data_IF_902333022571
#
_entry.id   IF_902333022571
#
_cell.length_a   1.000
_cell.length_b   1.000
_cell.length_c   1.000
_cell.angle_alpha   90.00
_cell.angle_beta   90.00
_cell.angle_gamma   90.00
#
_symmetry.space_group_name_H-M   'P 1'
#
loop_
_entity.id
_entity.type
_entity.pdbx_description
1 polymer ?
#
# COMPACT_ATOMS: atom_id res chain seq x y z
N UNK A 1 -12.69 -19.76 19.87
CA UNK A 1 -11.36 -18.41 19.56
C UNK A 1 -11.90 -17.56 20.48
N UNK A 2 -10.93 -16.98 21.29
CA UNK A 2 -11.15 -16.07 21.89
C UNK A 2 -11.41 -14.90 21.89
N UNK A 3 -12.19 -14.04 22.45
CA UNK A 3 -13.28 -12.55 21.64
C UNK A 3 -11.57 -11.32 21.08
N UNK A 4 -11.33 -11.75 21.90
CA UNK A 4 -9.46 -11.01 22.10
C UNK A 4 -9.03 -10.78 20.70
N UNK A 5 -8.68 -12.70 20.37
CA UNK A 5 -7.98 -13.24 19.33
C UNK A 5 -8.99 -12.76 17.89
N UNK A 6 -10.17 -12.61 17.69
CA UNK A 6 -11.50 -12.78 16.72
C UNK A 6 -11.18 -10.87 16.41
N UNK A 7 -10.83 -10.14 17.26
CA UNK A 7 -10.83 -8.37 17.71
C UNK A 7 -9.24 -8.26 16.47
N UNK A 8 -8.21 -9.05 16.90
CA UNK A 8 -6.88 -9.19 16.42
C UNK A 8 -7.29 -9.25 14.81
N UNK A 9 -8.00 -10.68 14.42
CA UNK A 9 -7.95 -11.14 13.61
C UNK A 9 -8.97 -9.85 12.11
N UNK A 10 -9.61 -9.40 13.30
CA UNK A 10 -10.50 -8.49 12.17
C UNK A 10 -9.96 -7.48 11.49
N UNK A 11 -8.42 -6.93 12.63
CA UNK A 11 -7.95 -5.68 12.33
C UNK A 11 -6.99 -6.27 10.93
N UNK A 12 -6.51 -7.41 11.29
CA UNK A 12 -5.23 -7.85 10.28
C UNK A 12 -6.10 -8.33 8.59
N UNK A 13 -7.63 -8.66 8.77
CA UNK A 13 -8.41 -8.51 7.82
C UNK A 13 -8.65 -7.27 6.97
N UNK A 14 -8.63 -6.07 7.48
CA UNK A 14 -9.02 -5.17 7.46
C UNK A 14 -7.77 -4.16 6.74
N UNK A 15 -6.76 -4.93 7.49
CA UNK A 15 -5.17 -4.36 6.86
C UNK A 15 -5.05 -4.53 5.71
N UNK A 16 -5.10 -5.83 5.81
CA UNK A 16 -4.86 -6.40 4.19
C UNK A 16 -5.94 -5.95 2.88
N UNK A 17 -7.07 -6.30 3.21
CA UNK A 17 -8.39 -6.15 2.52
C UNK A 17 -8.09 -4.60 2.03
N UNK A 18 -8.21 -3.77 2.50
CA UNK A 18 -7.87 -2.15 2.29
C UNK A 18 -6.61 -1.60 0.99
N UNK A 19 -5.51 -1.95 2.56
CA UNK A 19 -4.19 -2.29 1.36
C UNK A 19 -4.10 -2.45 -0.09
N UNK A 20 -4.74 -3.82 -0.13
CA UNK A 20 -4.36 -4.93 -1.23
C UNK A 20 -5.36 -4.13 -2.51
N UNK A 21 -6.61 -3.83 -1.81
CA UNK A 21 -7.77 -3.21 -3.01
C UNK A 21 -6.64 -1.93 -2.88
N UNK A 22 -6.33 -0.96 -2.39
CA UNK A 22 -5.77 0.19 -2.97
C UNK A 22 -4.84 0.05 -3.93
N UNK A 23 -4.02 -1.46 -3.62
CA UNK A 23 -2.82 -1.28 -4.63
C UNK A 23 -3.79 -1.82 -6.12
N UNK A 24 -4.49 -2.60 -5.96
CA UNK A 24 -5.36 -2.88 -7.15
C UNK A 24 -5.66 -2.15 -7.95
N UNK A 25 -6.42 -1.02 -7.44
CA UNK A 25 -6.88 0.35 -8.25
C UNK A 25 -5.81 1.08 -8.54
N UNK A 26 -4.62 1.47 -7.55
CA UNK A 26 -3.81 2.19 -8.07
C UNK A 26 -2.94 2.03 -9.28
N UNK A 27 -2.17 0.38 -8.73
CA UNK A 27 -2.01 0.09 -10.41
C UNK A 27 -2.82 -0.32 -11.40
N UNK A 28 -4.33 -0.54 -11.78
CA UNK A 28 -5.02 -0.15 -12.44
C UNK A 28 -5.32 1.00 -13.53
N UNK A 29 -5.12 2.12 -12.22
CA UNK A 29 -5.26 3.15 -13.14
C UNK A 29 -3.87 3.80 -13.63
N UNK A 30 -3.02 3.62 -13.48
CA UNK A 30 -1.48 3.42 -14.35
C UNK A 30 -1.22 2.15 -15.54
N UNK A 31 -2.09 1.16 -15.00
CA UNK A 31 -1.80 0.12 -16.36
C UNK A 31 -2.47 0.33 -17.39
N UNK A 32 -3.98 1.17 -17.31
CA UNK A 32 -4.68 0.92 -18.40
C UNK A 32 -4.00 2.78 -18.99
N UNK A 33 -3.92 4.04 -17.95
CA UNK A 33 -2.47 4.61 -19.31
C UNK A 33 -2.01 4.11 -19.89
N UNK A 34 -1.13 2.81 -19.64
CA UNK A 34 0.28 2.41 -19.99
C UNK A 34 -0.25 1.79 -21.20
N UNK A 35 -1.22 1.32 -21.41
CA UNK A 35 -2.70 0.51 -22.55
C UNK A 35 -2.48 1.86 -23.50
N UNK A 36 -3.07 2.83 -22.95
CA UNK A 36 -2.99 4.14 -24.03
C UNK A 36 -2.00 4.85 -24.69
N UNK A 37 -1.11 4.67 -23.75
CA UNK A 37 -0.14 5.67 -24.19
C UNK A 37 1.08 4.50 -24.90
N UNK A 38 1.21 3.04 -24.78
CA UNK A 38 1.48 2.13 -26.12
C UNK A 38 1.38 2.19 -27.39
N UNK A 39 -0.03 3.13 -27.61
CA UNK A 39 -0.55 2.83 -28.98
C UNK A 39 0.50 3.96 -29.73
N UNK A 40 1.01 5.01 -28.79
CA UNK A 40 1.55 6.39 -29.43
C UNK A 40 2.94 6.46 -29.49
N UNK A 41 3.44 5.63 -28.65
CA UNK A 41 4.98 5.16 -28.67
C UNK A 41 5.23 3.92 -27.62
N UNK A 42 5.59 2.70 -28.28
CA UNK A 42 5.69 1.60 -27.74
C UNK A 42 6.94 1.31 -27.36
N UNK A 43 7.54 2.16 -27.76
CA UNK A 43 9.62 1.92 -27.10
C UNK A 43 9.46 2.25 -25.73
N UNK A 44 8.47 3.30 -25.37
CA UNK A 44 8.65 3.56 -24.21
C UNK A 44 7.86 2.71 -22.97
N UNK A 45 7.51 1.67 -23.50
CA UNK A 45 7.15 0.17 -22.18
C UNK A 45 7.63 0.26 -21.17
N UNK A 46 9.20 0.12 -21.01
CA UNK A 46 10.00 0.01 -19.57
C UNK A 46 9.77 1.35 -18.79
N UNK A 47 9.30 2.73 -19.12
CA UNK A 47 8.73 3.88 -18.26
C UNK A 47 7.47 3.48 -18.07
N UNK A 48 6.54 3.12 -18.66
CA UNK A 48 5.22 2.88 -18.09
C UNK A 48 5.32 1.37 -17.24
N UNK A 49 5.69 0.32 -17.29
CA UNK A 49 5.99 -0.79 -16.43
C UNK A 49 6.59 -0.04 -15.05
N UNK A 50 7.21 0.83 -15.02
CA UNK A 50 7.61 1.22 -13.36
C UNK A 50 6.53 2.34 -12.86
N UNK A 51 6.34 3.15 -14.01
CA UNK A 51 5.16 3.67 -13.38
C UNK A 51 3.74 3.21 -13.17
N UNK A 52 3.59 2.04 -13.75
CA UNK A 52 2.43 1.18 -12.85
C UNK A 52 2.69 0.45 -12.23
N UNK A 53 4.04 -0.33 -11.44
CA UNK A 53 4.12 -0.81 -10.61
C UNK A 53 4.41 -0.37 -9.27
N UNK A 54 4.53 1.13 -9.42
CA UNK A 54 4.61 2.08 -8.02
C UNK A 54 3.42 1.74 -7.13
N UNK A 55 2.23 2.31 -7.29
CA UNK A 55 0.86 1.74 -6.52
C UNK A 55 0.94 0.69 -5.79
N UNK A 56 1.82 -0.44 -6.15
CA UNK A 56 1.62 -2.18 -5.73
C UNK A 56 2.07 -2.36 -4.79
N UNK A 57 3.24 -0.78 -3.75
CA UNK A 57 3.48 -1.54 -2.56
C UNK A 57 2.93 -1.49 -1.44
N UNK A 58 1.55 -0.68 -1.59
CA UNK A 58 0.49 -0.90 -0.36
C UNK A 58 -0.06 -2.08 0.25
N UNK A 59 -0.26 -3.13 -0.99
CA UNK A 59 -0.70 -3.90 -0.72
C UNK A 59 0.89 -5.10 0.16
N UNK A 60 1.80 -4.72 -0.28
CA UNK A 60 3.14 -6.08 0.89
C UNK A 60 3.15 -4.92 1.79
N UNK A 61 2.79 -3.51 1.82
CA UNK A 61 2.87 -3.14 3.34
C UNK A 61 1.80 -3.57 4.53
N UNK A 62 0.62 -3.87 3.60
CA UNK A 62 -0.09 -4.51 4.46
C UNK A 62 -0.14 -6.24 4.95
N UNK A 63 0.82 -6.23 3.95
CA UNK A 63 1.05 -7.85 4.31
C UNK A 63 2.72 -8.38 5.21
N UNK A 64 3.38 -7.52 4.86
CA UNK A 64 3.95 -7.05 6.30
C UNK A 64 3.91 -6.47 7.80
N UNK A 65 2.79 -5.63 7.43
CA UNK A 65 2.16 -5.51 8.70
C UNK A 65 1.70 -6.71 9.72
N UNK A 66 1.23 -7.76 8.92
CA UNK A 66 0.39 -8.67 8.93
C UNK A 66 1.87 -9.65 9.74
N UNK A 67 2.85 -9.75 8.76
CA UNK A 67 4.03 -10.57 9.39
C UNK A 67 4.75 -10.15 10.63
N UNK A 68 4.52 -8.41 10.71
CA UNK A 68 5.09 -7.81 12.00
C UNK A 68 4.38 -8.43 13.46
N UNK A 69 3.08 -8.34 13.64
CA UNK A 69 2.05 -8.56 14.71
C UNK A 69 2.15 -10.50 14.97
N UNK A 70 2.43 -11.03 13.55
CA UNK A 70 2.03 -12.55 13.84
C UNK A 70 3.94 -13.08 14.17
N UNK A 71 4.76 -12.90 13.81
CA UNK A 71 6.36 -13.56 13.67
C UNK A 71 7.48 -12.49 14.11
N UNK A 72 7.41 -11.18 14.26
CA UNK A 72 8.04 -10.14 14.71
C UNK A 72 7.45 -9.91 16.66
N UNK A 73 6.38 -9.69 16.49
CA UNK A 73 6.34 -9.44 18.13
C UNK A 73 5.17 -10.72 18.27
N UNK A 74 4.77 -11.49 17.98
CA UNK A 74 4.47 -12.69 18.14
C UNK A 74 3.14 -12.47 18.78
N UNK A 75 2.19 -11.19 19.11
CA UNK A 75 1.15 -10.74 19.88
C UNK A 75 0.06 -12.16 19.21
N UNK A 76 -0.20 -12.57 17.79
CA UNK A 76 -1.41 -13.13 17.14
C UNK A 76 -1.25 -14.88 17.82
N UNK A 77 -1.51 -14.52 19.60
CA UNK A 77 -1.66 -16.23 19.75
C UNK A 77 -3.15 -16.53 20.71
N UNK A 78 -3.26 -17.69 21.61
CA UNK A 78 -4.44 -17.60 21.87
C UNK A 78 -4.68 -16.42 23.30
N UNK A 79 -3.30 -16.51 23.64
CA UNK A 79 -3.44 -15.92 25.29
C UNK A 79 -3.43 -14.01 24.62
N UNK A 80 -3.36 -14.12 23.54
CA UNK A 80 -3.50 -12.13 23.24
C UNK A 80 -4.90 -11.49 24.21
N UNK A 81 -3.37 -10.61 25.01
CA UNK A 81 -4.65 -9.61 25.80
C UNK A 81 -5.71 -8.43 24.79
N UNK A 82 -6.76 -8.02 25.84
CA UNK A 82 -7.44 -7.27 25.59
C UNK A 82 -6.52 -5.78 24.90
N UNK A 83 -5.77 -5.75 25.38
CA UNK A 83 -4.94 -3.91 24.84
C UNK A 83 -4.13 -4.51 23.50
N UNK A 84 -3.00 -5.28 23.16
CA UNK A 84 -2.52 -6.64 22.29
C UNK A 84 -3.80 -6.05 20.97
N UNK A 85 -4.71 -6.64 21.44
CA UNK A 85 -6.02 -7.07 20.61
C UNK A 85 -6.37 -5.60 19.83
N UNK A 86 -6.87 -5.01 20.40
CA UNK A 86 -7.17 -3.66 20.27
C UNK A 86 -6.28 -2.75 19.43
N UNK A 87 -4.74 -3.02 19.89
CA UNK A 87 -3.38 -2.30 19.29
C UNK A 87 -3.70 -2.92 17.74
N UNK A 88 -3.98 -4.49 17.51
CA UNK A 88 -3.76 -4.85 15.90
C UNK A 88 -4.60 -4.40 15.26
N UNK A 89 -6.20 -3.94 16.10
CA UNK A 89 -7.02 -3.51 15.32
C UNK A 89 -7.01 -2.09 14.92
N UNK A 90 -6.47 -1.26 16.04
CA UNK A 90 -5.95 -0.28 14.84
C UNK A 90 -4.89 0.61 14.45
N UNK A 91 -3.97 -0.60 14.35
CA UNK A 91 -2.89 -0.82 13.47
C UNK A 91 -3.31 -1.35 12.32
N UNK A 92 -4.38 -2.37 12.19
CA UNK A 92 -5.08 -2.54 10.98
C UNK A 92 -5.80 -1.50 10.02
N UNK A 93 -6.49 -0.94 10.90
CA UNK A 93 -7.19 0.59 10.14
C UNK A 93 -6.21 1.22 9.68
N UNK A 94 -5.35 1.94 10.78
CA UNK A 94 -4.46 2.37 10.13
C UNK A 94 -3.74 2.22 9.02
N UNK A 95 -3.04 1.55 8.77
CA UNK A 95 -2.75 0.91 7.65
C UNK A 95 -3.33 0.73 6.07
N UNK A 96 -4.15 -0.04 6.50
CA UNK A 96 -5.40 -0.43 5.58
C UNK A 96 -5.97 0.95 4.85
N UNK A 97 -6.82 1.65 5.36
CA UNK A 97 -6.65 3.31 4.83
C UNK A 97 -6.43 3.75 4.15
N UNK A 98 -4.95 4.17 4.94
CA UNK A 98 -3.62 5.22 4.53
C UNK A 98 -3.38 4.39 3.46
N UNK A 99 -3.16 2.86 3.40
CA UNK A 99 -2.85 2.01 2.21
C UNK A 99 -3.55 2.31 0.79
N UNK A 100 -4.92 2.16 1.50
CA UNK A 100 -5.95 2.41 -0.04
C UNK A 100 -6.04 3.62 -0.50
N UNK A 101 -5.85 4.87 0.48
CA UNK A 101 -6.28 6.29 -0.49
C UNK A 101 -4.89 6.66 -0.78
N UNK A 102 -3.51 6.41 -0.22
CA UNK A 102 -2.58 6.45 -1.06
C UNK A 102 -2.21 6.12 -2.22
N UNK A 103 -2.36 4.74 -2.36
CA UNK A 103 -2.09 3.82 -3.56
C UNK A 103 -3.55 4.29 -4.87
N UNK A 104 -4.64 4.82 -4.45
CA UNK A 104 -5.39 5.58 -5.53
C UNK A 104 -4.36 6.19 -5.91
N UNK A 105 -3.73 7.45 -4.96
CA UNK A 105 -3.33 8.88 -5.50
C UNK A 105 -2.09 8.45 -5.89
N UNK A 106 -1.26 7.66 -6.03
CA UNK A 106 -0.33 7.67 -6.09
C UNK A 106 -0.27 7.00 -7.94
N UNK A 107 -1.62 5.58 -8.28
CA UNK A 107 -1.64 5.72 -9.57
C UNK A 107 -2.12 6.66 -10.31
N UNK A 108 -2.82 7.83 -9.77
CA UNK A 108 -2.98 8.90 -10.78
C UNK A 108 -1.89 9.82 -11.06
N UNK A 109 -1.20 9.59 -9.97
CA UNK A 109 0.18 10.77 -10.59
C UNK A 109 0.82 10.17 -11.52
N UNK A 110 1.31 8.81 -11.37
CA UNK A 110 1.79 7.92 -12.06
C UNK A 110 1.11 7.36 -13.87
N UNK A 111 -0.62 8.07 -13.85
CA UNK A 111 -1.10 7.76 -15.03
C UNK A 111 -0.72 9.21 -15.83
N UNK A 112 -0.56 9.98 -15.05
CA UNK A 112 -0.42 11.41 -15.47
C UNK A 112 0.65 11.34 -15.97
N UNK A 113 1.90 10.83 -15.59
CA UNK A 113 3.30 10.97 -16.33
C UNK A 113 3.16 10.07 -17.26
N UNK A 114 2.30 8.68 -17.06
CA UNK A 114 2.58 7.75 -18.32
C UNK A 114 1.99 8.85 -19.61
N UNK A 115 0.59 9.41 -19.46
CA UNK A 115 0.27 9.65 -20.50
C UNK A 115 0.78 11.34 -21.00
N UNK A 116 1.81 11.89 -20.71
CA UNK A 116 2.31 12.76 -20.73
C UNK A 116 3.77 12.29 -21.74
N UNK A 117 4.29 11.21 -20.68
CA UNK A 117 5.61 10.23 -21.76
C UNK A 117 5.22 9.50 -23.20
N UNK A 118 3.79 9.15 -23.28
CA UNK A 118 3.29 9.16 -24.16
C UNK A 118 2.82 10.11 -25.77
N UNK A 119 2.97 11.12 -25.14
CA UNK A 119 2.69 12.48 -26.01
C UNK A 119 3.88 13.34 -26.43
N UNK A 120 5.65 12.66 -25.61
CA UNK A 120 6.80 13.03 -26.16
C UNK A 120 7.26 13.83 -25.08
N UNK A 121 6.50 14.25 -24.49
CA UNK A 121 7.39 14.57 -23.08
C UNK A 121 8.48 13.89 -22.41
N UNK A 122 9.61 14.53 -21.91
CA UNK A 122 10.66 13.79 -20.69
C UNK A 122 9.97 13.96 -19.32
N UNK A 123 9.16 13.53 -18.86
CA UNK A 123 8.73 13.71 -17.17
C UNK A 123 9.00 12.67 -16.65
N UNK A 124 9.43 11.42 -17.00
CA UNK A 124 9.88 10.34 -16.42
C UNK A 124 10.07 10.34 -14.97
N UNK A 125 11.18 10.93 -14.86
CA UNK A 125 11.87 11.41 -12.97
C UNK A 125 11.14 11.96 -12.88
N UNK A 126 10.61 13.10 -13.08
CA UNK A 126 9.62 14.01 -12.60
C UNK A 126 8.42 13.66 -11.97
N UNK A 127 7.80 12.48 -12.66
CA UNK A 127 6.90 11.69 -12.27
C UNK A 127 7.22 10.29 -11.19
N UNK A 128 8.66 10.30 -11.23
CA UNK A 128 9.18 9.45 -9.90
C UNK A 128 9.15 10.37 -9.10
N UNK A 129 9.39 11.51 -8.69
CA UNK A 129 9.83 12.15 -7.56
C UNK A 129 8.82 12.64 -7.04
N UNK A 130 7.53 13.07 -7.92
CA UNK A 130 6.27 13.40 -7.33
C UNK A 130 5.47 12.04 -6.85
N UNK A 131 5.64 10.85 -7.92
CA UNK A 131 4.78 9.71 -7.10
C UNK A 131 5.30 9.25 -5.73
N UNK A 132 6.28 9.40 -5.16
CA UNK A 132 7.37 9.74 -3.95
C UNK A 132 6.21 10.21 -2.46
N UNK A 133 5.34 11.08 -2.82
CA UNK A 133 4.52 12.01 -1.91
C UNK A 133 3.56 11.04 -1.57
N UNK A 134 2.33 10.02 -2.34
CA UNK A 134 1.70 9.52 -1.47
C UNK A 134 2.09 8.44 -1.23
N UNK A 135 2.93 8.23 -1.51
CA UNK A 135 4.14 6.77 -1.26
C UNK A 135 4.58 6.94 0.37
N UNK A 136 4.96 7.91 0.59
CA UNK A 136 5.82 8.12 2.08
C UNK A 136 4.40 8.46 3.10
N UNK A 137 3.00 8.66 3.04
CA UNK A 137 2.04 8.15 4.08
C UNK A 137 1.82 6.62 4.29
N UNK A 138 2.26 5.98 3.19
CA UNK A 138 1.91 4.37 3.34
C UNK A 138 3.41 3.88 4.05
N UNK A 139 4.34 4.76 4.43
CA UNK A 139 5.38 3.95 4.96
C UNK A 139 5.43 4.12 5.89
N UNK A 140 4.72 5.85 6.16
CA UNK A 140 4.76 6.60 7.99
C UNK A 140 3.64 5.56 8.52
N UNK A 141 2.82 4.94 8.01
CA UNK A 141 1.64 4.11 8.56
C UNK A 141 2.38 2.64 8.92
N UNK A 142 3.22 2.16 7.97
CA UNK A 142 3.84 1.24 8.62
C UNK A 142 4.95 0.82 9.74
N UNK A 143 5.47 2.12 9.37
CA UNK A 143 6.08 2.59 10.81
C UNK A 143 5.45 2.75 11.74
N UNK A 144 4.52 3.05 12.02
CA UNK A 144 3.21 3.37 12.95
C UNK A 144 2.53 2.10 13.94
N UNK A 145 2.43 1.28 12.54
CA UNK A 145 1.88 -0.60 13.01
C UNK A 145 3.51 -0.81 13.55
N UNK A 146 5.14 -0.95 12.93
CA UNK A 146 5.59 -1.23 13.58
C UNK A 146 6.31 -0.87 15.26
N UNK A 147 5.68 0.83 15.55
CA UNK A 147 5.92 1.29 17.07
C UNK A 147 5.03 0.72 17.57
N UNK A 148 3.37 0.56 16.90
CA UNK A 148 2.81 -0.01 18.19
C UNK A 148 2.90 -1.80 18.43
N UNK A 149 2.91 -2.11 17.40
CA UNK A 149 3.69 -3.48 17.93
C UNK A 149 5.16 -3.69 18.97
N UNK A 150 5.73 -3.00 18.60
CA UNK A 150 6.97 -2.40 19.77
C UNK A 150 6.35 -2.60 21.18
N UNK A 151 4.99 -1.51 20.93
CA UNK A 151 4.53 -0.94 22.65
C UNK A 151 4.12 -2.12 23.11
N UNK A 152 3.31 -2.96 22.51
CA UNK A 152 2.72 -3.91 23.01
C UNK A 152 3.15 -5.83 23.01
N UNK A 153 4.57 -5.59 22.19
CA UNK A 153 4.96 -7.22 22.76
C UNK A 153 5.55 -7.26 24.11
#
# INVERSE_FOLDING_TARGET
MDSNLLIAYIGIGIMIALSGIGSAYGVTIAGNAAVGALKKDSTKFGNFLVLTALPGTQGLYGFAGYFMFQSIFNVLTPEISAIQSSAVLAGGLALGLIGLFSSIRQGQVCANGIAAIGQGHDVFGNTLILAVFPELYAIVALAGVFLIGTAVA
#
